data_IF_281659249193
#
_entry.id   IF_281659249193
#
_cell.length_a   1.000
_cell.length_b   1.000
_cell.length_c   1.000
_cell.angle_alpha   90.00
_cell.angle_beta   90.00
_cell.angle_gamma   90.00
#
_symmetry.space_group_name_H-M   'P 1'
#
loop_
_entity.id
_entity.type
_entity.pdbx_description
1 polymer ?
#
# COMPACT_ATOMS: atom_id res chain seq x y z
N UNK A 1 -8.05 -16.39 -11.17
CA UNK A 1 -9.19 -16.08 -9.95
C UNK A 1 -8.80 -14.33 -10.57
N UNK A 2 -9.90 -14.05 -10.86
CA UNK A 2 -9.69 -12.01 -10.76
C UNK A 2 -10.16 -11.27 -9.66
N UNK A 3 -9.05 -10.48 -9.42
CA UNK A 3 -9.34 -9.87 -7.78
C UNK A 3 -10.32 -8.69 -7.89
N UNK A 4 -10.68 -8.94 -6.47
CA UNK A 4 -11.80 -7.98 -6.01
C UNK A 4 -11.48 -6.81 -6.55
N UNK A 5 -12.29 -5.81 -6.31
CA UNK A 5 -11.80 -3.91 -6.85
C UNK A 5 -11.01 -3.90 -6.09
N UNK A 6 -11.22 -3.52 -4.50
CA UNK A 6 -10.59 -3.00 -3.38
C UNK A 6 -10.87 -3.37 -2.22
N UNK A 7 -9.48 -3.27 -1.63
CA UNK A 7 -9.17 -3.43 -0.01
C UNK A 7 -9.34 -2.39 1.15
N UNK A 8 -9.96 -1.40 1.91
CA UNK A 8 -9.87 -0.81 2.77
C UNK A 8 -9.66 -1.70 4.49
N UNK A 9 -8.17 -1.64 4.87
CA UNK A 9 -7.94 -2.18 5.88
C UNK A 9 -7.41 -0.78 7.07
N UNK A 10 -8.08 -1.12 8.51
CA UNK A 10 -8.22 0.08 9.37
C UNK A 10 -8.06 -0.63 10.48
N UNK A 11 -7.28 -0.55 11.03
CA UNK A 11 -6.97 -1.19 13.13
C UNK A 11 -7.67 -0.12 13.73
N UNK A 12 -7.46 0.81 13.46
CA UNK A 12 -8.24 1.71 14.27
C UNK A 12 -9.08 2.78 13.90
N UNK A 13 -10.25 2.38 13.31
CA UNK A 13 -11.56 2.53 12.83
C UNK A 13 -11.46 4.02 11.52
N UNK A 14 -12.46 4.06 11.08
CA UNK A 14 -12.66 4.95 10.23
C UNK A 14 -12.96 6.60 11.16
N UNK A 15 -11.79 7.28 11.22
CA UNK A 15 -11.78 9.01 11.31
C UNK A 15 -12.41 9.65 9.59
N UNK A 16 -12.49 10.93 10.12
CA UNK A 16 -13.31 11.65 8.87
C UNK A 16 -12.90 11.10 7.38
N UNK A 17 -11.14 11.63 7.16
CA UNK A 17 -10.63 11.22 6.10
C UNK A 17 -10.55 10.31 5.28
N UNK A 18 -10.78 9.41 6.00
CA UNK A 18 -10.76 7.85 6.06
C UNK A 18 -11.89 7.50 5.30
N UNK A 19 -13.25 7.70 5.98
CA UNK A 19 -14.98 7.46 5.59
C UNK A 19 -14.79 8.44 4.20
N UNK A 20 -14.41 9.47 3.95
CA UNK A 20 -14.20 10.05 2.88
C UNK A 20 -13.67 9.21 1.44
N UNK A 21 -12.45 8.62 1.61
CA UNK A 21 -12.04 8.07 0.63
C UNK A 21 -12.62 6.92 0.52
N UNK A 22 -13.00 6.25 1.53
CA UNK A 22 -14.13 4.95 1.65
C UNK A 22 -15.69 5.49 0.53
N UNK A 23 -16.04 6.33 0.54
CA UNK A 23 -17.44 6.84 -0.06
C UNK A 23 -16.51 7.02 -1.34
N UNK A 24 -15.50 8.00 -1.51
CA UNK A 24 -14.99 8.04 -2.72
C UNK A 24 -14.64 6.97 -3.94
N UNK A 25 -14.18 6.11 -3.36
CA UNK A 25 -13.92 4.67 -4.00
C UNK A 25 -15.15 3.88 -4.19
N UNK A 26 -15.71 3.96 -3.31
CA UNK A 26 -17.45 3.42 -3.17
C UNK A 26 -18.28 3.71 -4.60
N UNK A 27 -17.68 4.21 -5.58
CA UNK A 27 -18.49 5.00 -6.31
C UNK A 27 -17.87 4.60 -7.80
N UNK A 28 -16.63 4.18 -7.53
CA UNK A 28 -15.91 3.20 -8.22
C UNK A 28 -15.69 2.34 -8.72
N UNK A 29 -16.14 1.01 -7.46
CA UNK A 29 -16.42 -0.15 -7.81
C UNK A 29 -16.57 -0.63 -5.99
N UNK A 30 -16.49 -2.30 -5.76
CA UNK A 30 -16.71 -2.45 -4.57
C UNK A 30 -16.11 -2.27 -3.55
N UNK A 31 -15.77 -1.68 -2.24
CA UNK A 31 -15.13 -1.36 -1.35
C UNK A 31 -15.25 -2.22 -0.04
N UNK A 32 -13.90 -3.41 0.21
CA UNK A 32 -14.00 -3.83 1.13
C UNK A 32 -13.75 -3.37 2.42
N UNK A 33 -14.35 -3.37 3.64
CA UNK A 33 -14.17 -2.72 4.26
C UNK A 33 -13.42 -3.52 5.86
N UNK A 34 -12.45 -3.73 6.27
CA UNK A 34 -11.67 -4.59 7.18
C UNK A 34 -11.29 -3.72 8.13
N UNK A 35 -12.30 -3.90 9.85
CA UNK A 35 -11.68 -3.25 10.93
C UNK A 35 -11.17 -3.55 11.82
N UNK A 36 -10.99 -5.16 11.27
CA UNK A 36 -10.55 -6.54 12.52
C UNK A 36 -9.64 -7.38 11.59
N UNK A 37 -8.53 -7.40 11.41
CA UNK A 37 -8.20 -8.38 10.46
C UNK A 37 -8.31 -10.21 11.53
N UNK A 38 -7.75 -9.88 12.11
CA UNK A 38 -7.60 -11.24 13.53
C UNK A 38 -8.91 -12.01 12.95
N UNK A 39 -10.27 -11.28 12.79
CA UNK A 39 -11.28 -12.54 12.15
C UNK A 39 -10.98 -13.12 11.14
N UNK A 40 -10.26 -12.35 9.92
CA UNK A 40 -10.18 -12.71 8.51
C UNK A 40 -9.17 -13.63 8.17
N UNK A 41 -7.87 -13.89 8.81
CA UNK A 41 -6.67 -14.41 8.58
C UNK A 41 -7.14 -15.75 9.25
N UNK A 42 -6.45 -17.01 8.70
CA UNK A 42 -6.55 -18.44 9.18
C UNK A 42 -5.81 -18.51 10.36
N UNK A 43 -4.85 -18.02 10.50
CA UNK A 43 -3.60 -17.57 11.73
C UNK A 43 -4.20 -16.30 12.64
N UNK A 44 -4.98 -16.12 13.93
CA UNK A 44 -4.93 -15.33 14.13
C UNK A 44 -3.76 -14.92 15.39
N UNK A 45 -2.64 -15.20 15.24
CA UNK A 45 -1.71 -14.60 15.40
C UNK A 45 -0.75 -14.06 14.88
N UNK A 46 -0.99 -14.11 13.38
CA UNK A 46 -0.28 -13.58 12.38
C UNK A 46 -0.78 -12.41 11.42
N UNK A 47 -1.17 -11.46 12.15
CA UNK A 47 -1.35 -9.87 11.79
C UNK A 47 -0.78 -9.54 10.48
N UNK A 48 0.67 -10.14 10.88
CA UNK A 48 1.83 -9.91 9.74
C UNK A 48 2.21 -10.53 9.23
N UNK A 49 3.29 -10.47 8.07
CA UNK A 49 3.41 -11.43 7.25
C UNK A 49 2.66 -12.17 6.04
N UNK A 50 2.62 -13.02 5.96
CA UNK A 50 2.52 -14.12 4.75
C UNK A 50 0.94 -14.23 4.67
N UNK A 51 0.25 -14.10 5.45
CA UNK A 51 -1.14 -14.69 5.37
C UNK A 51 -1.62 -12.97 5.63
N UNK A 52 -1.53 -11.88 5.90
CA UNK A 52 -1.73 -10.85 5.26
C UNK A 52 -1.61 -10.79 3.85
N UNK A 53 -0.20 -10.53 3.32
CA UNK A 53 0.03 -10.61 2.09
C UNK A 53 -0.82 -11.92 1.14
N UNK A 54 -0.96 -12.63 1.50
CA UNK A 54 -2.43 -13.84 0.77
C UNK A 54 -3.39 -12.86 0.83
N UNK A 55 -4.12 -12.62 1.85
CA UNK A 55 -4.97 -11.90 1.66
C UNK A 55 -5.29 -10.73 1.14
N UNK A 56 -4.14 -9.80 1.09
CA UNK A 56 -4.00 -9.12 0.33
C UNK A 56 -3.96 -9.06 -1.37
N UNK A 57 -3.72 -10.41 -1.87
CA UNK A 57 -3.47 -10.61 -3.23
C UNK A 57 -4.53 -10.79 -4.05
N UNK A 58 -6.03 -10.90 -2.84
CA UNK A 58 -7.42 -11.19 -3.62
C UNK A 58 -7.85 -9.72 -4.37
N UNK A 59 -7.12 -8.48 -4.08
CA UNK A 59 -7.52 -7.40 -4.28
C UNK A 59 -6.92 -6.61 -5.59
N UNK A 60 -7.19 -6.16 -6.58
CA UNK A 60 -6.45 -4.75 -7.74
C UNK A 60 -6.16 -4.05 -6.75
N UNK A 61 -6.58 -3.19 -5.42
CA UNK A 61 -6.44 -2.05 -4.98
C UNK A 61 -6.08 -2.23 -3.64
N UNK A 62 -4.99 -1.33 -3.10
CA UNK A 62 -5.23 -1.35 -1.08
C UNK A 62 -5.15 0.07 -0.89
N UNK A 63 -6.12 0.68 0.27
CA UNK A 63 -6.01 2.44 0.87
C UNK A 63 -4.71 1.63 1.61
N UNK A 64 -3.86 2.25 1.50
CA UNK A 64 -2.31 2.10 2.33
C UNK A 64 -2.18 3.24 2.93
N UNK A 65 -2.49 4.15 3.93
CA UNK A 65 -2.46 5.18 4.75
C UNK A 65 -1.59 5.07 5.69
N UNK A 66 -0.77 5.77 5.82
CA UNK A 66 0.31 6.15 7.11
C UNK A 66 -0.20 6.56 8.31
N UNK A 67 0.33 6.16 9.23
CA UNK A 67 -0.20 7.25 10.67
C UNK A 67 0.04 8.46 10.83
N UNK A 68 0.84 8.85 9.47
CA UNK A 68 1.93 10.49 9.86
C UNK A 68 2.02 10.68 8.26
N UNK A 69 2.17 11.99 8.02
CA UNK A 69 2.85 12.37 6.57
C UNK A 69 4.06 13.07 6.99
N UNK A 70 4.86 12.50 7.68
CA UNK A 70 6.01 13.22 7.71
C UNK A 70 7.08 12.55 7.06
N UNK A 71 8.38 13.72 6.16
CA UNK A 71 9.04 13.24 5.26
C UNK A 71 9.72 11.80 6.15
N UNK A 72 9.96 10.80 5.07
CA UNK A 72 10.66 9.70 5.02
C UNK A 72 10.33 8.99 6.21
N UNK A 73 9.17 9.34 6.87
CA UNK A 73 8.02 8.24 7.02
C UNK A 73 7.24 7.12 6.41
N UNK A 74 8.28 6.51 5.94
CA UNK A 74 7.75 5.29 5.05
C UNK A 74 7.70 3.85 5.76
N UNK A 75 6.52 2.70 5.90
CA UNK A 75 6.16 2.06 6.87
C UNK A 75 5.82 0.48 6.09
N UNK A 76 6.12 -0.67 6.14
CA UNK A 76 5.90 -1.51 5.64
C UNK A 76 4.44 -1.92 5.00
N UNK A 77 3.78 -1.29 5.42
CA UNK A 77 2.24 -1.29 4.95
C UNK A 77 2.74 -0.99 3.09
N UNK A 78 3.07 -0.29 3.14
CA UNK A 78 3.33 -0.20 1.00
C UNK A 78 3.84 -1.52 0.81
N UNK A 79 4.59 -1.74 1.52
CA UNK A 79 5.77 -2.98 0.79
C UNK A 79 4.66 -4.09 0.84
N UNK A 80 3.92 -4.75 1.92
CA UNK A 80 3.07 -5.60 2.64
C UNK A 80 1.71 -5.63 0.83
N UNK A 81 1.37 -4.18 0.54
CA UNK A 81 0.68 -4.13 -0.17
C UNK A 81 1.55 -4.79 -1.83
N UNK A 82 2.49 -4.14 -2.40
CA UNK A 82 3.25 -4.60 -3.23
C UNK A 82 3.49 -6.42 -3.34
N UNK A 83 4.49 -6.81 -2.07
CA UNK A 83 4.49 -8.89 -2.22
C UNK A 83 3.17 -8.93 -2.47
N UNK A 84 2.38 -8.42 -2.23
CA UNK A 84 0.68 -8.87 -2.76
C UNK A 84 0.25 -8.91 -3.70
N UNK A 85 0.86 -8.12 -5.12
CA UNK A 85 0.99 -7.77 -6.20
C UNK A 85 -0.57 -7.08 -6.19
N UNK A 86 -0.53 -6.43 -5.61
CA UNK A 86 -1.83 -5.11 -5.65
C UNK A 86 -0.81 -3.53 -6.02
N UNK A 87 -1.88 -3.15 -6.24
CA UNK A 87 -1.68 -1.28 -6.21
C UNK A 87 -2.24 -0.91 -4.90
N UNK A 88 -1.13 -0.10 -4.44
CA UNK A 88 -1.24 0.81 -3.10
C UNK A 88 -1.81 2.08 -3.67
N UNK A 89 -3.17 2.63 -2.82
CA UNK A 89 -3.45 3.73 -2.85
C UNK A 89 -3.01 4.70 -1.50
N UNK A 90 -2.08 5.23 -1.94
CA UNK A 90 -1.29 5.69 -0.76
C UNK A 90 -1.57 7.42 -0.39
N UNK A 91 -1.32 7.47 1.01
CA UNK A 91 -1.10 8.90 1.32
C UNK A 91 -0.44 8.01 2.91
N UNK A 92 1.01 9.40 2.61
CA UNK A 92 1.45 9.22 3.33
C UNK A 92 3.03 10.36 3.73
N UNK A 93 4.12 9.76 3.32
CA UNK A 93 5.54 10.60 3.67
C UNK A 93 5.03 11.28 2.27
N UNK A 94 5.55 12.73 2.26
CA UNK A 94 5.57 13.39 1.25
C UNK A 94 6.22 13.35 0.19
N UNK A 95 7.44 12.68 0.45
CA UNK A 95 8.72 12.45 -0.15
C UNK A 95 8.45 11.24 -0.60
N UNK A 96 7.46 10.37 -0.86
CA UNK A 96 7.78 9.12 -0.62
C UNK A 96 8.10 8.89 -2.25
N UNK A 97 8.14 9.65 -3.39
CA UNK A 97 8.76 9.49 -4.49
C UNK A 97 10.41 9.75 -4.84
N UNK A 98 10.65 9.76 -3.52
CA UNK A 98 12.52 9.54 -3.89
C UNK A 98 13.01 8.32 -3.49
N UNK A 99 12.03 7.39 -2.74
CA UNK A 99 12.34 5.62 -2.48
C UNK A 99 11.49 5.01 -2.92
N UNK A 100 10.13 5.29 -3.89
CA UNK A 100 9.16 4.80 -4.48
C UNK A 100 9.15 5.23 -5.80
N UNK A 101 9.24 4.42 -6.67
CA UNK A 101 9.03 4.93 -8.38
C UNK A 101 7.36 5.32 -8.50
N UNK A 102 7.11 6.89 -8.78
CA UNK A 102 6.06 7.61 -8.67
C UNK A 102 4.59 6.63 -9.58
N UNK A 103 4.71 5.91 -10.61
CA UNK A 103 4.08 5.21 -11.57
C UNK A 103 3.58 3.77 -10.73
N UNK A 104 4.16 3.27 -9.70
CA UNK A 104 3.96 2.35 -8.78
C UNK A 104 2.99 1.89 -8.03
N UNK A 105 2.55 3.10 -7.57
CA UNK A 105 1.38 3.59 -6.93
C UNK A 105 0.28 4.72 -7.13
N UNK A 106 -0.87 4.25 -6.41
CA UNK A 106 -1.86 5.95 -6.66
C UNK A 106 -2.04 6.82 -5.65
N UNK A 107 -1.24 7.96 -6.15
CA UNK A 107 -0.94 9.08 -4.86
C UNK A 107 -2.84 9.56 -4.31
N UNK A 108 -2.70 9.63 -3.31
CA UNK A 108 -4.14 10.43 -2.78
C UNK A 108 -4.24 11.81 -3.02
N UNK A 109 -4.78 12.24 -4.21
CA UNK A 109 -4.46 13.33 -4.86
C UNK A 109 -5.95 13.44 -5.54
N UNK A 110 -6.37 14.60 -5.86
CA UNK A 110 -7.34 14.89 -7.22
C UNK A 110 -7.34 14.36 -8.19
N UNK A 111 -6.41 13.66 -8.69
CA UNK A 111 -6.62 12.82 -10.22
C UNK A 111 -6.28 11.51 -9.63
N UNK A 112 -6.66 11.32 -8.18
CA UNK A 112 -6.94 9.34 -8.06
C UNK A 112 -8.09 8.18 -8.89
N UNK A 113 -8.95 9.36 -9.32
CA UNK A 113 -10.22 8.65 -9.49
C UNK A 113 -10.08 8.03 -10.65
N UNK A 114 -9.26 9.37 -11.77
CA UNK A 114 -9.04 9.05 -13.00
C UNK A 114 -8.10 7.99 -13.30
N UNK A 115 -6.72 7.57 -12.61
CA UNK A 115 -5.95 7.28 -12.61
C UNK A 115 -6.20 5.35 -12.44
N UNK A 116 -7.03 4.74 -11.45
CA UNK A 116 -7.92 3.94 -10.75
C UNK A 116 -8.71 3.74 -11.70
N UNK A 117 -9.70 4.63 -12.80
CA UNK A 117 -10.36 4.03 -13.75
C UNK A 117 -9.86 3.30 -14.66
N UNK A 118 -8.64 4.02 -15.11
CA UNK A 118 -7.74 3.80 -16.31
C UNK A 118 -7.47 2.43 -15.68
N UNK A 119 -6.65 2.18 -14.37
CA UNK A 119 -5.82 0.46 -13.57
C UNK A 119 -7.09 0.04 -14.02
N UNK A 120 -8.28 0.16 -13.83
CA UNK A 120 -9.14 -1.15 -13.39
C UNK A 120 -9.88 -1.32 -15.06
N UNK A 121 -9.85 -0.73 -15.64
CA UNK A 121 -10.15 -0.82 -16.71
C UNK A 121 -9.48 -1.43 -18.34
N UNK A 122 -8.05 -1.50 -17.85
CA UNK A 122 -6.86 -1.39 -18.65
C UNK A 122 -6.40 -2.85 -17.96
N UNK A 123 -6.38 -3.88 -18.34
CA UNK A 123 -5.59 -5.28 -17.46
C UNK A 123 -4.00 -5.31 -18.18
N UNK A 124 -4.01 -4.79 -19.05
CA UNK A 124 -2.02 -4.53 -19.45
C UNK A 124 -1.29 -3.83 -18.61
N UNK A 125 -2.70 -2.01 -18.55
CA UNK A 125 -1.79 -1.51 -18.14
C UNK A 125 -1.70 -1.43 -16.36
N UNK A 126 -2.77 -2.24 -15.85
CA UNK A 126 -2.57 -2.94 -14.63
C UNK A 126 -1.35 -3.94 -14.45
N UNK A 127 -1.31 -5.20 -15.45
CA UNK A 127 -0.06 -5.47 -15.03
C UNK A 127 0.98 -5.08 -15.22
N UNK A 128 1.70 -4.57 -16.44
CA UNK A 128 2.47 -3.74 -16.61
C UNK A 128 2.66 -3.20 -15.10
N UNK A 129 2.42 -2.17 -14.49
CA UNK A 129 2.31 -1.58 -13.07
C UNK A 129 2.99 -2.26 -12.01
N UNK A 130 1.79 -3.32 -11.99
CA UNK A 130 2.06 -4.37 -11.11
C UNK A 130 3.67 -5.00 -11.45
N UNK A 131 4.12 -5.91 -12.39
CA UNK A 131 5.12 -5.90 -12.39
C UNK A 131 6.40 -4.94 -12.26
N UNK A 132 6.31 -3.64 -12.93
CA UNK A 132 7.34 -3.14 -13.14
C UNK A 132 8.28 -2.77 -11.36
N UNK A 133 9.17 -2.29 -11.49
CA UNK A 133 10.28 -2.10 -10.04
C UNK A 133 9.63 -1.33 -9.14
N UNK A 134 9.81 -1.09 -8.17
CA UNK A 134 8.70 -0.24 -7.10
C UNK A 134 9.60 0.90 -6.30
N UNK A 135 11.16 0.28 -6.33
CA UNK A 135 12.02 0.91 -5.26
C UNK A 135 12.85 1.93 -6.38
N UNK A 136 12.99 3.21 -6.24
CA UNK A 136 13.75 4.40 -7.21
C UNK A 136 14.64 4.45 -6.69
N UNK A 137 15.68 3.66 -4.89
CA UNK A 137 16.71 4.29 -5.32
C UNK A 137 17.42 2.37 -4.52
N UNK A 138 18.52 2.04 -4.55
CA UNK A 138 19.17 1.12 -4.24
C UNK A 138 19.36 1.67 -2.91
N UNK A 139 18.95 0.85 -2.24
CA UNK A 139 18.96 1.24 -0.36
C UNK A 139 20.65 0.99 0.00
N UNK A 140 20.75 2.14 0.04
CA UNK A 140 22.45 2.35 0.25
C UNK A 140 22.60 1.47 1.59
N UNK A 141 23.11 0.39 1.44
CA UNK A 141 23.50 -0.08 2.47
C UNK A 141 24.62 0.32 3.08
N UNK A 142 25.11 1.12 3.00
CA UNK A 142 26.09 1.54 3.49
C UNK A 142 26.04 2.44 4.64
N UNK A 143 24.62 3.24 4.56
CA UNK A 143 23.57 3.69 5.20
C UNK A 143 24.01 2.71 6.63
N UNK A 144 23.28 1.63 6.19
CA UNK A 144 22.80 0.55 7.55
C UNK A 144 24.69 -0.02 7.97
N UNK A 145 25.31 -0.26 7.13
CA UNK A 145 27.03 -0.71 7.78
C UNK A 145 27.66 0.87 8.42
N UNK A 146 27.65 1.81 7.97
CA UNK A 146 27.68 2.72 9.13
C UNK A 146 27.02 2.97 10.14
N UNK A 147 25.85 2.74 10.04
CA UNK A 147 25.20 2.60 11.07
C UNK A 147 25.62 1.55 12.10
N UNK A 148 25.72 0.72 11.91
CA UNK A 148 25.72 -0.69 12.79
C UNK A 148 27.60 -0.72 13.24
N UNK A 149 28.34 0.06 12.03
CA UNK A 149 29.95 0.27 12.81
C UNK A 149 30.14 1.23 13.60
N UNK A 150 29.16 2.21 13.83
CA UNK A 150 28.55 3.62 14.43
C UNK A 150 28.29 2.51 16.28
N UNK A 151 27.61 1.46 16.08
CA UNK A 151 26.98 1.52 17.24
C UNK A 151 27.72 -0.26 18.05
N UNK A 152 28.41 -0.89 17.21
CA UNK A 152 28.77 -2.39 17.34
C UNK A 152 30.26 -1.98 17.59
N UNK A 153 30.92 -1.35 17.17
CA UNK A 153 32.65 -0.84 17.71
C UNK A 153 32.56 0.09 18.30
N UNK A 154 32.00 0.05 19.48
CA UNK A 154 32.01 1.02 21.21
C UNK A 154 32.62 -0.15 21.74
#
# INVERSE_FOLDING_TARGET
KDKKFCLFASSNGLNANKQRVYQELSLLGQVDLITDFKDKLDDKSCVHGYDLIRFFNQYKFIICFENSNTPGYVTEKIFNVFHARSIPIYNGAPDIDKYIYPNSYVKYDPNMKAKIVLLNKSKGIYNHLVQTDKISREIDVNIMDNYLDKYLNK
#
